data_IF_388926370027
#
_entry.id   IF_388926370027
#
_cell.length_a   1.000
_cell.length_b   1.000
_cell.length_c   1.000
_cell.angle_alpha   90.00
_cell.angle_beta   90.00
_cell.angle_gamma   90.00
#
_symmetry.space_group_name_H-M   'P 1'
#
loop_
_entity.id
_entity.type
_entity.pdbx_description
1 polymer ?
#
# COMPACT_ATOMS: atom_id res chain seq x y z
N UNK A 1 3.69 21.83 0.50
CA UNK A 1 3.86 21.20 1.61
C UNK A 1 4.73 19.48 1.19
N UNK A 2 5.05 19.30 2.44
CA UNK A 2 6.36 18.13 2.16
C UNK A 2 5.31 16.70 2.45
N UNK A 3 4.96 15.79 1.02
CA UNK A 3 4.12 15.09 1.19
C UNK A 3 5.12 13.56 0.99
N UNK A 4 4.92 12.25 1.74
CA UNK A 4 5.43 11.21 1.60
C UNK A 4 4.91 10.30 0.35
N UNK A 5 5.68 9.82 -0.51
CA UNK A 5 5.17 8.66 -1.78
C UNK A 5 5.68 7.24 -1.17
N UNK A 6 4.98 6.62 -0.96
CA UNK A 6 5.57 4.96 -1.28
C UNK A 6 5.77 4.31 -2.06
N UNK A 7 7.21 3.94 -2.89
CA UNK A 7 7.45 3.32 -4.14
C UNK A 7 7.49 1.89 -3.74
N UNK A 8 6.43 1.41 -4.17
CA UNK A 8 7.16 -0.38 -3.92
C UNK A 8 7.74 -1.04 -5.39
N UNK A 9 9.11 -1.18 -5.04
CA UNK A 9 10.26 -2.09 -6.29
C UNK A 9 10.39 -3.12 -6.05
N UNK A 10 10.56 -4.19 -7.00
CA UNK A 10 10.93 -5.47 -6.86
C UNK A 10 12.16 -5.95 -6.51
N UNK A 11 12.23 -6.80 -5.54
CA UNK A 11 13.77 -7.36 -5.55
C UNK A 11 14.13 -8.77 -5.81
N UNK A 12 15.45 -8.35 -6.69
CA UNK A 12 15.91 -9.86 -7.34
C UNK A 12 16.52 -10.15 -6.05
N UNK A 13 16.16 -11.66 -5.82
CA UNK A 13 16.94 -12.37 -4.74
C UNK A 13 17.10 -13.71 -4.83
N UNK A 14 18.35 -14.38 -4.74
CA UNK A 14 18.88 -15.48 -4.98
C UNK A 14 18.12 -16.92 -4.10
N UNK A 15 17.84 -17.80 -4.46
CA UNK A 15 17.08 -18.75 -3.11
C UNK A 15 18.03 -18.85 -1.66
N UNK A 16 19.88 -18.58 -1.73
CA UNK A 16 20.13 -18.44 -0.41
C UNK A 16 19.56 -17.51 0.62
N UNK A 17 19.44 -15.72 -0.38
CA UNK A 17 19.43 -14.95 0.22
C UNK A 17 18.11 -14.81 0.66
N UNK A 18 17.19 -15.83 0.32
CA UNK A 18 15.62 -15.69 0.34
C UNK A 18 15.50 -16.28 1.98
N UNK A 19 16.53 -17.63 2.03
CA UNK A 19 16.27 -18.07 3.13
C UNK A 19 16.90 -17.04 4.48
N UNK A 20 17.54 -15.99 4.60
CA UNK A 20 18.36 -14.98 5.32
C UNK A 20 17.46 -14.19 5.47
N UNK A 21 16.45 -13.36 4.43
CA UNK A 21 15.33 -12.71 4.73
C UNK A 21 13.94 -13.37 5.37
N UNK A 22 13.70 -14.67 5.15
CA UNK A 22 12.63 -15.27 5.79
C UNK A 22 12.79 -15.41 7.38
N UNK A 23 13.86 -16.18 7.99
CA UNK A 23 14.30 -15.89 8.69
C UNK A 23 14.87 -14.30 9.52
N UNK A 24 15.06 -13.56 8.65
CA UNK A 24 15.10 -12.36 9.47
C UNK A 24 13.29 -11.38 9.60
N UNK A 25 12.42 -12.23 8.78
CA UNK A 25 11.23 -11.68 9.36
C UNK A 25 10.35 -12.54 9.71
N UNK A 26 10.82 -13.55 10.61
CA UNK A 26 10.61 -14.53 11.31
C UNK A 26 10.62 -13.90 12.69
N UNK A 27 12.30 -13.64 12.95
CA UNK A 27 12.42 -13.11 14.32
C UNK A 27 11.70 -11.68 14.71
N UNK A 28 11.86 -11.15 13.65
CA UNK A 28 11.30 -9.57 13.60
C UNK A 28 9.49 -9.68 13.86
N UNK A 29 9.00 -11.06 13.50
CA UNK A 29 7.37 -11.07 13.48
C UNK A 29 7.33 -11.69 15.19
N UNK A 30 8.32 -12.93 15.57
CA UNK A 30 8.28 -13.19 16.77
C UNK A 30 8.96 -11.87 17.50
N UNK A 31 9.44 -11.04 17.63
CA UNK A 31 9.94 -10.15 18.56
C UNK A 31 8.34 -9.05 18.71
N UNK A 32 7.72 -8.71 17.67
CA UNK A 32 6.96 -7.84 17.90
C UNK A 32 5.67 -8.73 19.06
N UNK A 33 5.45 -10.14 18.64
CA UNK A 33 4.40 -10.77 19.20
C UNK A 33 4.51 -11.02 20.61
N UNK A 34 5.96 -10.79 21.03
CA UNK A 34 6.50 -11.18 22.29
C UNK A 34 6.27 -9.55 22.91
N UNK A 35 6.24 -8.72 22.37
CA UNK A 35 6.57 -7.27 22.77
C UNK A 35 4.95 -7.13 23.15
N UNK A 36 3.82 -7.20 22.37
CA UNK A 36 2.68 -7.39 22.34
C UNK A 36 2.30 -8.18 23.72
N UNK A 37 2.85 -9.50 23.77
CA UNK A 37 1.86 -10.42 25.14
C UNK A 37 2.64 -9.76 25.77
N UNK A 38 4.01 -9.60 26.21
CA UNK A 38 4.87 -8.98 27.51
C UNK A 38 4.83 -7.75 28.41
N UNK A 39 3.75 -6.82 27.18
CA UNK A 39 3.41 -5.21 27.66
C UNK A 39 1.99 -5.14 28.29
N UNK A 40 1.85 -3.87 28.89
CA UNK A 40 0.47 -3.61 29.35
C UNK A 40 -0.55 -3.27 28.36
N UNK A 41 -1.58 -3.65 27.85
CA UNK A 41 -2.49 -3.52 26.77
C UNK A 41 -2.78 -2.33 26.40
N UNK A 42 -2.98 -1.13 27.28
CA UNK A 42 -2.77 -0.34 27.05
C UNK A 42 -1.94 1.12 26.76
N UNK A 43 -0.78 0.11 27.09
CA UNK A 43 0.59 1.08 26.75
C UNK A 43 0.28 1.23 24.80
N UNK A 44 0.85 2.49 24.90
CA UNK A 44 0.74 3.23 23.34
C UNK A 44 1.95 3.63 22.76
N UNK A 45 2.78 4.39 23.96
CA UNK A 45 3.46 5.53 23.84
C UNK A 45 4.96 4.41 23.48
N UNK A 46 5.73 4.82 22.58
CA UNK A 46 6.67 4.45 21.65
C UNK A 46 7.57 4.54 22.92
N UNK A 47 7.76 5.52 23.38
CA UNK A 47 9.09 6.07 24.07
C UNK A 47 9.18 5.01 25.06
N UNK A 48 7.82 4.99 26.35
CA UNK A 48 7.76 4.12 27.27
C UNK A 48 7.88 2.84 27.13
N UNK A 49 7.20 2.07 26.07
CA UNK A 49 7.52 0.98 25.96
C UNK A 49 8.81 0.85 25.39
N UNK A 50 9.78 1.27 24.45
CA UNK A 50 10.76 1.24 24.63
C UNK A 50 11.55 0.99 25.32
N UNK A 51 11.41 1.91 26.77
CA UNK A 51 12.24 2.04 28.13
C UNK A 51 11.80 0.87 28.66
N UNK A 52 10.76 0.15 28.47
CA UNK A 52 10.63 -1.40 29.58
C UNK A 52 10.92 -2.84 28.70
N UNK A 53 10.47 -2.45 26.96
CA UNK A 53 10.99 -3.82 26.48
C UNK A 53 12.38 -3.74 25.74
N UNK A 54 13.05 -2.74 25.54
CA UNK A 54 14.24 -3.11 24.09
C UNK A 54 15.45 -3.40 24.92
N UNK A 55 15.83 -3.75 26.31
CA UNK A 55 16.90 -5.02 26.73
C UNK A 55 16.74 -6.00 26.56
N UNK A 56 15.42 -6.74 27.52
CA UNK A 56 14.71 -8.04 27.55
C UNK A 56 15.08 -8.59 25.88
N UNK A 57 14.15 -7.41 25.14
CA UNK A 57 13.79 -8.01 23.38
C UNK A 57 15.13 -8.19 22.57
N UNK A 58 16.25 -7.30 22.88
CA UNK A 58 16.92 -7.10 21.75
C UNK A 58 18.29 -8.48 22.85
N UNK A 59 18.40 -8.48 24.07
CA UNK A 59 18.98 -9.95 24.44
C UNK A 59 17.97 -11.48 24.03
N UNK A 60 17.19 -11.57 24.21
CA UNK A 60 16.55 -12.32 23.72
C UNK A 60 16.28 -13.23 21.68
N UNK A 61 15.99 -12.00 21.55
CA UNK A 61 15.70 -12.28 19.79
C UNK A 61 17.39 -11.75 18.88
N UNK A 62 17.95 -11.31 20.06
CA UNK A 62 19.58 -11.13 19.45
C UNK A 62 19.44 -10.12 17.88
N UNK A 63 18.46 -9.02 17.65
CA UNK A 63 17.94 -8.29 16.72
C UNK A 63 19.32 -7.19 16.91
N UNK A 64 19.63 -6.52 15.72
CA UNK A 64 20.05 -5.19 15.75
C UNK A 64 19.36 -4.43 16.85
N UNK A 65 20.18 -3.05 17.58
CA UNK A 65 19.51 -2.16 17.99
C UNK A 65 18.39 -1.52 17.00
N UNK A 66 18.37 -1.07 15.73
CA UNK A 66 17.48 -0.59 15.51
C UNK A 66 16.07 -1.38 14.60
N UNK A 67 16.85 -2.77 14.65
CA UNK A 67 15.72 -3.32 14.42
C UNK A 67 14.60 -3.80 15.72
N UNK A 68 15.25 -3.90 16.74
CA UNK A 68 14.25 -4.14 17.69
C UNK A 68 13.44 -3.10 18.18
N UNK A 69 14.03 -1.77 18.08
CA UNK A 69 13.25 -0.59 18.06
C UNK A 69 11.98 -0.30 16.96
N UNK A 70 12.69 -0.92 15.95
CA UNK A 70 11.58 -1.00 14.78
C UNK A 70 10.05 -1.89 15.37
N UNK A 71 10.47 -2.83 15.54
CA UNK A 71 9.62 -4.09 16.21
C UNK A 71 8.88 -3.28 17.48
N UNK A 72 8.93 -2.85 17.94
CA UNK A 72 8.15 -2.48 19.21
C UNK A 72 7.54 -1.21 18.77
N UNK A 73 8.22 -0.21 18.10
CA UNK A 73 6.88 0.92 17.26
C UNK A 73 6.01 0.22 16.40
N UNK A 74 6.26 -0.79 15.74
CA UNK A 74 5.58 -1.24 14.87
C UNK A 74 3.69 -2.01 15.99
N UNK A 75 4.50 -2.75 17.02
CA UNK A 75 3.41 -2.76 18.12
C UNK A 75 2.40 -1.62 18.40
N UNK A 76 3.69 -0.48 18.73
CA UNK A 76 3.06 0.96 19.34
C UNK A 76 1.98 1.01 17.99
N UNK A 77 1.96 1.16 16.84
CA UNK A 77 1.82 2.25 16.17
C UNK A 77 0.25 1.25 15.54
N UNK A 78 0.55 -0.19 15.54
CA UNK A 78 -0.99 -1.70 15.57
C UNK A 78 -1.65 -1.69 16.55
N UNK A 79 -1.84 -1.05 18.05
CA UNK A 79 -2.11 -0.74 19.10
C UNK A 79 -2.98 0.41 19.03
N UNK A 80 -2.08 1.71 18.79
CA UNK A 80 -2.87 2.71 18.16
C UNK A 80 -4.20 2.58 17.26
N UNK A 81 -4.02 2.03 15.83
CA UNK A 81 -4.61 1.84 14.90
C UNK A 81 -5.59 1.18 15.38
N UNK A 82 -5.69 -0.03 16.42
CA UNK A 82 -6.85 -1.31 16.83
C UNK A 82 -7.82 -0.15 17.80
N UNK A 83 -7.07 0.32 18.52
CA UNK A 83 -8.00 1.39 19.59
C UNK A 83 -8.92 2.54 18.50
N UNK A 84 -8.24 2.90 17.43
CA UNK A 84 -9.16 3.96 17.02
C UNK A 84 -10.26 3.32 16.01
N UNK A 85 -10.20 2.25 15.38
CA UNK A 85 -10.64 1.48 14.86
C UNK A 85 -11.92 0.68 15.51
N UNK A 86 -12.10 0.40 17.22
CA UNK A 86 -12.17 -0.35 17.78
C UNK A 86 -12.49 -1.93 17.83
N UNK A 87 -11.43 -2.05 17.23
CA UNK A 87 -10.85 -3.67 16.90
C UNK A 87 -10.48 -4.41 18.23
N UNK A 88 -11.64 -5.08 18.77
CA UNK A 88 -11.40 -6.29 19.99
C UNK A 88 -10.14 -7.23 19.60
N UNK A 89 -9.75 -7.46 18.98
CA UNK A 89 -9.02 -8.69 18.81
C UNK A 89 -7.64 -8.70 19.11
N UNK A 90 -6.84 -9.77 19.29
CA UNK A 90 -5.45 -9.64 19.78
C UNK A 90 -4.80 -9.17 18.41
N UNK A 91 -3.28 -8.66 18.55
CA UNK A 91 -2.74 -8.30 17.63
C UNK A 91 -1.74 -9.50 17.36
N UNK A 92 -1.79 -9.84 15.58
CA UNK A 92 -1.35 -10.99 15.27
C UNK A 92 -0.44 -10.18 13.90
N UNK A 93 1.37 -10.61 14.47
CA UNK A 93 2.14 -10.30 13.41
C UNK A 93 2.64 -11.17 12.53
N UNK A 94 2.30 -11.19 11.61
CA UNK A 94 3.04 -12.26 10.23
C UNK A 94 4.18 -11.53 9.84
N UNK A 95 5.01 -13.42 9.91
CA UNK A 95 6.32 -12.69 9.04
C UNK A 95 6.56 -12.83 7.82
N UNK A 96 5.93 -11.19 7.35
CA UNK A 96 5.66 -11.29 5.87
C UNK A 96 6.49 -9.91 5.66
N UNK A 97 6.52 -8.89 6.69
CA UNK A 97 7.22 -7.89 6.70
C UNK A 97 8.41 -7.14 7.69
N UNK A 98 9.21 -6.52 7.75
CA UNK A 98 10.47 -5.55 8.31
C UNK A 98 10.63 -4.07 7.51
N UNK A 99 10.33 -3.57 9.17
CA UNK A 99 10.63 -1.99 9.01
C UNK A 99 11.93 -1.57 8.80
N UNK A 100 12.64 -0.81 8.28
CA UNK A 100 13.80 -0.33 7.88
C UNK A 100 14.06 1.55 7.71
N UNK A 101 14.89 1.44 8.48
CA UNK A 101 15.10 3.62 8.59
C UNK A 101 16.70 3.60 8.13
N UNK A 102 16.88 4.93 7.32
CA UNK A 102 18.00 5.27 6.95
C UNK A 102 19.53 4.86 7.96
N UNK A 103 19.85 4.30 9.04
CA UNK A 103 20.34 3.62 9.20
C UNK A 103 20.57 2.09 8.79
N UNK A 104 19.61 1.45 8.48
CA UNK A 104 19.63 0.10 8.19
C UNK A 104 18.98 -0.15 6.74
N UNK A 105 19.30 0.72 6.33
CA UNK A 105 18.81 0.88 4.55
C UNK A 105 19.14 2.04 4.11
N UNK A 106 19.40 1.72 3.07
CA UNK A 106 20.17 2.57 1.49
C UNK A 106 19.66 2.21 0.04
N UNK A 107 19.76 3.37 -0.83
CA UNK A 107 19.39 3.30 -1.92
C UNK A 107 20.41 3.81 -2.78
N UNK A 108 21.20 3.23 -3.44
CA UNK A 108 21.79 3.69 -4.69
C UNK A 108 21.04 3.87 -5.84
N UNK A 109 21.10 4.86 -6.81
CA UNK A 109 19.85 5.68 -7.59
C UNK A 109 20.79 5.52 -8.77
N UNK A 110 22.06 5.35 -8.95
CA UNK A 110 22.47 4.92 -9.90
C UNK A 110 23.23 3.79 -10.28
N UNK A 111 23.24 2.63 -9.22
CA UNK A 111 23.13 1.27 -9.62
C UNK A 111 21.87 0.76 -9.32
N UNK A 112 20.53 1.30 -9.20
CA UNK A 112 19.36 1.00 -8.58
C UNK A 112 19.71 -0.44 -8.10
N UNK A 113 19.92 -0.56 -6.46
CA UNK A 113 20.99 -1.16 -5.91
C UNK A 113 20.59 -0.81 -4.45
N UNK A 114 19.32 -1.75 -3.93
CA UNK A 114 19.10 -1.29 -2.37
C UNK A 114 19.99 -2.26 -1.38
N UNK A 115 20.79 -1.64 -0.46
CA UNK A 115 21.45 -2.48 0.66
C UNK A 115 20.51 -2.15 1.68
N UNK A 116 20.43 -3.41 2.32
CA UNK A 116 19.03 -4.05 3.51
C UNK A 116 20.24 -4.60 4.85
N UNK A 117 20.16 -4.45 5.98
CA UNK A 117 20.76 -5.12 7.13
C UNK A 117 19.83 -6.11 7.65
N UNK A 118 20.32 -7.08 7.43
CA UNK A 118 19.26 -8.72 7.65
C UNK A 118 19.93 -8.99 9.14
N UNK A 119 19.50 -10.29 9.82
CA UNK A 119 20.27 -10.44 10.83
C UNK A 119 21.54 -11.32 10.90
N UNK A 120 22.24 -11.84 10.04
CA UNK A 120 23.40 -12.34 9.81
C UNK A 120 24.47 -11.11 9.12
N UNK A 121 23.96 -10.30 8.13
CA UNK A 121 24.96 -8.93 7.54
C UNK A 121 24.09 -8.37 6.65
N UNK A 122 24.85 -7.13 6.41
CA UNK A 122 24.01 -6.19 5.55
C UNK A 122 24.35 -6.51 3.56
N UNK A 123 23.13 -7.28 3.09
CA UNK A 123 23.21 -7.53 1.68
C UNK A 123 22.66 -6.76 1.08
N UNK A 124 23.15 -6.34 -0.20
CA UNK A 124 22.93 -5.55 -1.41
C UNK A 124 21.65 -6.26 -2.67
N UNK A 125 20.91 -5.69 -3.06
CA UNK A 125 19.88 -6.16 -3.57
C UNK A 125 19.60 -5.35 -5.06
N UNK A 126 20.00 -5.74 -6.16
CA UNK A 126 19.37 -5.41 -7.63
C UNK A 126 17.45 -4.98 -7.68
N UNK A 127 17.31 -3.93 -8.28
CA UNK A 127 16.35 -3.80 -7.94
C UNK A 127 15.28 -3.63 -9.33
N UNK A 128 14.66 -4.67 -9.56
CA UNK A 128 13.77 -5.00 -10.64
C UNK A 128 12.36 -3.80 -11.04
N UNK A 129 13.10 -3.11 -11.86
CA UNK A 129 12.12 -1.49 -11.82
C UNK A 129 12.27 -1.08 -13.49
N UNK A 130 10.78 -0.54 -13.34
CA UNK A 130 10.75 0.31 -15.15
C UNK A 130 10.57 1.86 -14.54
N UNK A 131 10.24 2.40 -15.82
CA UNK A 131 10.83 4.03 -16.28
C UNK A 131 10.03 4.71 -15.18
N UNK A 132 9.03 4.23 -14.76
CA UNK A 132 8.21 4.66 -13.46
C UNK A 132 8.76 5.27 -11.93
N UNK A 133 9.15 4.10 -11.50
CA UNK A 133 10.07 4.07 -10.50
C UNK A 133 11.21 5.01 -10.60
N UNK A 134 11.80 4.14 -11.71
CA UNK A 134 13.51 5.28 -11.97
C UNK A 134 13.14 6.70 -11.99
N UNK A 135 11.72 7.52 -12.56
CA UNK A 135 11.45 8.89 -12.93
C UNK A 135 11.82 9.16 -10.99
N UNK A 136 10.48 8.52 -10.18
CA UNK A 136 10.06 8.95 -8.53
C UNK A 136 11.95 8.67 -7.93
N UNK A 137 12.19 7.62 -8.15
CA UNK A 137 13.59 7.87 -7.35
C UNK A 137 14.84 8.36 -7.64
N UNK A 138 14.77 8.84 -8.77
CA UNK A 138 15.93 9.87 -9.44
C UNK A 138 16.03 11.18 -8.54
N UNK A 139 16.90 11.44 -7.93
CA UNK A 139 17.13 12.91 -7.63
C UNK A 139 16.20 13.23 -5.99
N UNK A 140 15.35 12.33 -5.43
CA UNK A 140 14.76 11.85 -4.44
C UNK A 140 15.51 11.52 -3.20
N UNK A 141 15.02 11.50 -1.88
CA UNK A 141 15.50 11.43 -0.71
C UNK A 141 14.70 10.14 -0.21
N UNK A 142 15.33 8.69 -0.70
CA UNK A 142 14.73 7.25 0.64
C UNK A 142 15.07 8.15 2.00
N UNK A 143 13.96 8.24 3.12
CA UNK A 143 14.09 8.28 4.14
C UNK A 143 13.86 6.77 4.85
N UNK A 144 12.92 5.91 4.46
CA UNK A 144 12.65 4.59 5.46
C UNK A 144 11.99 3.80 4.22
N UNK A 145 12.24 2.23 4.68
CA UNK A 145 11.35 1.46 3.89
C UNK A 145 10.98 0.39 4.36
N UNK A 146 9.93 -0.56 3.96
CA UNK A 146 9.16 -1.63 4.07
C UNK A 146 9.86 -2.93 3.19
N UNK A 147 10.85 -3.88 3.45
CA UNK A 147 10.51 -5.13 3.16
C UNK A 147 9.32 -5.72 2.98
N UNK A 148 8.84 -5.79 2.02
CA UNK A 148 7.96 -7.15 2.22
C UNK A 148 7.70 -8.49 1.21
N UNK A 149 6.81 -9.49 1.61
CA UNK A 149 7.01 -10.93 1.09
C UNK A 149 5.67 -10.82 0.72
N UNK A 150 5.33 -10.91 -0.72
CA UNK A 150 4.01 -11.63 -1.11
C UNK A 150 3.85 -12.98 -1.70
N UNK A 151 2.16 -12.88 -1.62
CA UNK A 151 1.30 -14.41 -1.85
C UNK A 151 2.09 -15.31 -2.57
N UNK A 152 2.56 -15.10 -3.72
CA UNK A 152 3.62 -15.43 -4.72
C UNK A 152 5.20 -15.55 -4.48
N UNK A 153 5.66 -15.44 -2.82
CA UNK A 153 6.70 -15.77 -2.73
C UNK A 153 8.08 -14.66 -3.25
N UNK A 154 7.30 -13.87 -3.87
CA UNK A 154 8.14 -12.48 -4.11
C UNK A 154 8.53 -11.48 -3.47
N UNK A 155 9.68 -10.60 -3.43
CA UNK A 155 9.91 -9.68 -2.62
C UNK A 155 9.75 -8.26 -3.00
N UNK A 156 8.93 -7.52 -2.45
CA UNK A 156 9.42 -6.11 -2.62
C UNK A 156 9.42 -5.18 -1.47
N UNK A 157 10.22 -4.29 -1.95
CA UNK A 157 10.48 -3.02 -0.66
C UNK A 157 9.95 -1.75 -1.30
N UNK A 158 9.32 -1.61 -0.05
CA UNK A 158 8.21 -0.30 -0.54
C UNK A 158 9.19 1.20 0.26
N UNK A 159 10.25 1.92 -0.79
CA UNK A 159 10.49 2.90 -0.24
C UNK A 159 9.49 4.01 -0.23
N UNK A 160 10.01 4.93 0.91
CA UNK A 160 9.17 5.97 1.39
C UNK A 160 10.72 7.30 1.14
N UNK A 161 9.51 7.99 0.51
CA UNK A 161 10.17 9.47 -0.48
C UNK A 161 9.02 10.63 -0.27
N UNK A 162 10.16 11.58 0.19
CA UNK A 162 10.19 12.66 0.76
C UNK A 162 10.10 13.30 -0.75
N UNK A 163 8.88 14.38 -1.35
CA UNK A 163 9.09 15.48 -2.03
C UNK A 163 7.97 16.34 -1.70
N UNK A 164 8.70 17.61 -2.72
CA UNK A 164 7.83 19.02 -2.18
C UNK A 164 7.16 18.90 -3.04
N UNK A 165 5.57 18.62 -2.50
CA UNK A 165 4.22 19.50 -3.60
C UNK A 165 4.38 20.83 -3.88
N UNK A 166 4.64 21.65 -4.87
CA UNK A 166 4.34 22.68 -5.07
C UNK A 166 2.67 23.43 -4.63
N UNK A 167 2.66 24.31 -4.46
CA UNK A 167 1.29 24.97 -3.94
C UNK A 167 0.73 24.85 -5.62
N UNK A 168 -1.02 24.98 -4.69
CA UNK A 168 -1.99 24.53 -5.77
C UNK A 168 -1.97 26.03 -6.72
N UNK A 169 -2.07 26.23 -7.81
CA UNK A 169 -1.83 27.73 -8.98
C UNK A 169 -3.56 28.13 -8.31
N UNK A 170 -3.48 29.51 -8.20
CA UNK A 170 -5.05 29.77 -7.84
C UNK A 170 -5.67 29.90 -9.26
N UNK A 171 -6.78 29.07 -9.32
CA UNK A 171 -7.67 29.53 -10.37
C UNK A 171 -9.21 29.43 -10.17
N UNK A 172 -9.64 30.45 -10.73
CA UNK A 172 -11.30 30.91 -10.54
C UNK A 172 -12.12 29.56 -11.22
N UNK A 173 -11.74 28.55 -11.97
CA UNK A 173 -12.29 27.81 -12.87
C UNK A 173 -12.17 26.26 -11.99
N UNK A 174 -13.62 26.12 -11.51
CA UNK A 174 -13.78 24.59 -10.45
C UNK A 174 -14.43 23.50 -11.67
N UNK A 175 -14.31 22.18 -11.95
CA UNK A 175 -14.88 21.67 -12.14
C UNK A 175 -15.34 20.89 -10.81
N UNK A 176 -16.48 20.54 -10.90
CA UNK A 176 -17.19 19.54 -9.41
C UNK A 176 -17.48 18.13 -10.04
N UNK A 177 -16.87 17.19 -9.34
CA UNK A 177 -16.67 15.62 -9.30
C UNK A 177 -17.57 15.30 -7.91
N UNK A 178 -19.16 14.13 -8.53
CA UNK A 178 -20.13 13.94 -7.62
C UNK A 178 -19.37 12.41 -8.08
N UNK A 179 -19.41 11.74 -6.69
CA UNK A 179 -19.43 10.20 -7.01
C UNK A 179 -20.69 9.10 -6.33
N UNK A 180 -21.06 8.70 -7.25
CA UNK A 180 -21.97 7.60 -6.98
C UNK A 180 -21.90 6.17 -6.75
N UNK A 181 -22.46 5.50 -6.72
CA UNK A 181 -22.87 3.82 -7.08
C UNK A 181 -23.51 3.59 -8.22
N UNK A 182 -24.59 4.43 -8.83
CA UNK A 182 -25.55 4.58 -10.13
C UNK A 182 -24.62 4.91 -11.23
N UNK A 183 -23.43 6.36 -10.93
CA UNK A 183 -23.37 6.54 -11.72
C UNK A 183 -21.06 7.36 -10.92
N UNK A 184 -20.82 6.16 -11.51
CA UNK A 184 -19.36 6.14 -10.69
C UNK A 184 -18.58 8.01 -10.50
N UNK A 185 -18.81 8.78 -11.44
CA UNK A 185 -18.65 9.93 -11.52
C UNK A 185 -19.60 10.63 -12.04
N UNK A 186 -19.69 11.61 -11.68
CA UNK A 186 -21.02 12.93 -12.63
C UNK A 186 -20.32 14.28 -12.60
N UNK A 187 -19.94 14.80 -13.71
CA UNK A 187 -19.28 16.69 -13.36
C UNK A 187 -20.01 17.87 -13.46
N UNK A 188 -19.97 18.79 -12.95
CA UNK A 188 -20.92 19.67 -13.17
C UNK A 188 -20.60 20.28 -14.34
N UNK A 189 -20.04 19.85 -15.45
CA UNK A 189 -20.08 20.38 -16.76
C UNK A 189 -21.29 19.00 -17.45
N UNK A 190 -22.19 18.62 -16.72
CA UNK A 190 -22.81 17.27 -17.45
C UNK A 190 -22.47 15.78 -18.01
N UNK A 191 -21.19 16.09 -17.86
CA UNK A 191 -20.92 14.35 -17.75
C UNK A 191 -20.63 13.48 -17.29
N UNK A 192 -21.24 12.12 -17.22
CA UNK A 192 -21.48 11.29 -16.10
C UNK A 192 -21.12 9.94 -16.57
N UNK A 193 -20.30 9.32 -15.81
CA UNK A 193 -19.63 7.38 -16.32
C UNK A 193 -20.97 6.69 -15.55
N UNK A 194 -21.35 5.72 -16.11
CA UNK A 194 -22.74 4.27 -15.83
C UNK A 194 -22.08 3.48 -14.83
N UNK A 195 -22.46 2.88 -13.88
CA UNK A 195 -21.93 2.41 -13.06
C UNK A 195 -22.30 1.27 -13.09
N UNK A 196 -23.91 1.29 -14.13
CA UNK A 196 -24.11 -0.72 -15.06
C UNK A 196 -22.84 -1.61 -14.77
N UNK A 197 -22.09 -1.35 -15.78
CA UNK A 197 -20.81 -2.69 -15.87
C UNK A 197 -20.17 -2.87 -14.46
N UNK A 198 -20.25 -2.35 -14.16
CA UNK A 198 -19.20 -2.50 -12.73
C UNK A 198 -20.15 -3.01 -11.78
N UNK A 199 -21.79 -2.35 -11.77
CA UNK A 199 -22.98 -3.48 -10.92
C UNK A 199 -23.03 -4.79 -11.72
N UNK A 200 -23.11 -4.81 -12.58
CA UNK A 200 -23.13 -5.89 -13.14
C UNK A 200 -22.11 -7.12 -13.36
N UNK A 201 -20.42 -6.99 -13.32
CA UNK A 201 -19.64 -7.59 -12.97
C UNK A 201 -20.15 -8.15 -11.41
N UNK A 202 -20.24 -7.28 -10.68
CA UNK A 202 -20.22 -7.52 -8.94
C UNK A 202 -21.65 -8.32 -8.83
N UNK A 203 -22.39 -8.21 -9.58
CA UNK A 203 -23.39 -9.45 -9.10
C UNK A 203 -22.99 -10.62 -9.80
N UNK A 204 -22.62 -10.57 -11.07
CA UNK A 204 -21.76 -11.89 -11.42
C UNK A 204 -21.15 -12.92 -10.92
N UNK A 205 -19.46 -11.97 -10.68
CA UNK A 205 -18.84 -12.59 -9.54
C UNK A 205 -19.40 -12.82 -7.64
N UNK A 206 -20.59 -12.48 -7.76
CA UNK A 206 -21.57 -12.71 -6.17
C UNK A 206 -22.11 -13.68 -6.64
N UNK A 207 -23.18 -13.76 -7.33
CA UNK A 207 -23.31 -15.35 -7.93
C UNK A 207 -22.57 -16.50 -7.70
N UNK A 208 -21.65 -16.49 -8.68
CA UNK A 208 -20.64 -17.34 -9.00
C UNK A 208 -19.70 -17.73 -7.80
N UNK A 209 -19.92 -16.55 -6.62
CA UNK A 209 -18.80 -16.90 -5.35
C UNK A 209 -20.11 -17.61 -4.76
N UNK A 210 -20.99 -17.30 -4.42
CA UNK A 210 -22.35 -18.15 -3.87
C UNK A 210 -22.20 -19.60 -4.32
N UNK A 211 -22.58 -19.90 -5.19
CA UNK A 211 -22.85 -21.16 -6.24
C UNK A 211 -21.42 -21.68 -6.17
N UNK A 212 -19.84 -21.55 -6.15
CA UNK A 212 -19.04 -21.98 -5.53
C UNK A 212 -18.72 -22.19 -4.25
N UNK A 213 -19.20 -21.23 -3.31
CA UNK A 213 -19.24 -21.97 -1.78
C UNK A 213 -19.93 -22.83 -1.49
N UNK A 214 -20.94 -23.02 -1.59
CA UNK A 214 -22.05 -23.88 -1.77
C UNK A 214 -21.49 -24.96 -1.74
N UNK A 215 -21.15 -25.59 -3.28
CA UNK A 215 -20.61 -26.51 -3.61
C UNK A 215 -19.01 -27.44 -3.33
N UNK A 216 -18.33 -25.63 -2.34
CA UNK A 216 -17.33 -26.38 -2.06
C UNK A 216 -17.28 -27.36 -0.03
N UNK A 217 -18.87 -26.64 0.37
CA UNK A 217 -19.38 -27.55 1.49
C UNK A 217 -19.72 -28.85 1.18
N UNK A 218 -20.75 -28.86 0.40
CA UNK A 218 -21.65 -29.88 0.37
C UNK A 218 -21.34 -31.13 -0.58
N UNK A 219 -20.43 -30.40 -1.70
CA UNK A 219 -20.10 -31.72 -2.60
C UNK A 219 -19.20 -32.53 -2.73
N UNK A 220 -18.51 -33.76 -3.71
CA UNK A 220 -17.60 -34.85 -3.19
C UNK A 220 -16.42 -34.56 -3.24
N UNK A 221 -15.22 -34.80 -2.57
CA UNK A 221 -14.33 -34.55 -2.21
C UNK A 221 -13.36 -34.04 -3.12
N UNK A 222 -13.33 -34.50 -4.84
CA UNK A 222 -12.66 -33.77 -5.93
C UNK A 222 -13.75 -32.66 -6.14
N UNK A 223 -15.08 -32.39 -6.12
CA UNK A 223 -15.64 -31.36 -6.71
C UNK A 223 -15.57 -29.58 -5.84
N UNK A 224 -15.39 -30.23 -4.07
CA UNK A 224 -14.48 -29.14 -3.77
C UNK A 224 -13.61 -28.87 -3.65
N UNK A 225 -12.53 -29.75 -3.84
CA UNK A 225 -10.90 -29.51 -4.61
C UNK A 225 -11.03 -27.78 -5.29
N UNK A 226 -11.88 -28.98 -6.65
CA UNK A 226 -11.59 -28.03 -7.74
C UNK A 226 -12.53 -26.38 -7.82
N UNK A 227 -13.99 -26.50 -6.59
CA UNK A 227 -15.04 -25.34 -6.40
C UNK A 227 -13.66 -24.30 -5.51
N UNK A 228 -12.61 -24.64 -4.47
CA UNK A 228 -11.91 -24.25 -4.09
C UNK A 228 -10.90 -23.38 -4.45
N UNK A 229 -10.27 -24.28 -5.95
CA UNK A 229 -9.22 -23.84 -7.49
C UNK A 229 -10.04 -22.68 -7.90
N UNK A 230 -11.15 -23.35 -8.25
CA UNK A 230 -11.56 -21.89 -9.21
C UNK A 230 -12.13 -20.81 -8.19
N UNK A 231 -12.38 -20.88 -7.13
CA UNK A 231 -12.47 -19.33 -6.34
C UNK A 231 -11.18 -18.99 -5.46
N UNK A 232 -10.26 -19.07 -5.75
CA UNK A 232 -8.55 -18.94 -6.04
C UNK A 232 -8.62 -17.81 -6.84
N UNK A 233 -9.00 -18.93 -8.37
CA UNK A 233 -8.52 -18.23 -9.65
C UNK A 233 -9.35 -17.08 -10.16
N UNK A 234 -10.48 -16.93 -9.53
CA UNK A 234 -11.38 -15.85 -9.48
C UNK A 234 -11.11 -14.86 -8.01
N UNK A 235 -10.46 -14.93 -7.34
CA UNK A 235 -10.31 -14.30 -6.29
C UNK A 235 -9.39 -12.62 -7.50
N UNK A 236 -9.95 -11.21 -6.15
CA UNK A 236 -9.20 -10.13 -7.02
C UNK A 236 -9.88 -9.64 -8.50
N UNK A 237 -10.57 -10.34 -9.27
CA UNK A 237 -10.49 -10.09 -10.93
C UNK A 237 -11.91 -8.83 -10.97
N UNK A 238 -12.73 -8.77 -10.22
CA UNK A 238 -14.00 -8.09 -9.76
C UNK A 238 -13.05 -6.93 -9.49
N UNK A 239 -12.52 -6.72 -8.18
CA UNK A 239 -11.46 -5.43 -7.77
C UNK A 239 -10.34 -5.05 -8.89
N UNK A 240 -9.88 -5.58 -9.76
CA UNK A 240 -8.89 -5.41 -10.47
C UNK A 240 -10.00 -4.47 -11.77
N UNK A 241 -10.94 -4.91 -12.13
CA UNK A 241 -11.95 -4.43 -13.44
C UNK A 241 -12.33 -3.15 -12.74
N UNK A 242 -13.02 -2.86 -11.32
CA UNK A 242 -13.43 -1.94 -11.15
C UNK A 242 -12.09 -0.76 -10.62
N UNK A 243 -10.76 -1.05 -10.29
CA UNK A 243 -10.05 -0.43 -10.52
C UNK A 243 -9.37 0.04 -12.00
N UNK A 244 -9.50 -0.47 -13.12
CA UNK A 244 -8.82 -0.11 -13.96
C UNK A 244 -10.53 1.21 -14.52
N UNK A 245 -11.74 0.89 -14.78
CA UNK A 245 -12.71 1.43 -14.57
C UNK A 245 -12.34 3.00 -14.37
N UNK A 246 -12.07 2.72 -13.03
CA UNK A 246 -11.67 4.20 -11.87
C UNK A 246 -10.33 4.88 -12.41
N UNK A 247 -9.47 3.91 -12.78
CA UNK A 247 -8.50 4.70 -13.54
C UNK A 247 -8.40 5.38 -14.76
N UNK A 248 -9.03 4.94 -15.78
CA UNK A 248 -9.65 5.52 -16.44
C UNK A 248 -10.46 6.99 -16.59
N UNK A 249 -11.13 6.84 -15.84
CA UNK A 249 -12.40 7.87 -15.46
C UNK A 249 -11.58 9.23 -14.86
N UNK A 250 -10.29 8.39 -13.63
CA UNK A 250 -9.35 9.72 -13.20
C UNK A 250 -8.47 10.07 -14.30
N UNK A 251 -8.51 9.35 -14.95
CA UNK A 251 -6.88 9.68 -16.13
C UNK A 251 -7.79 10.83 -16.94
N UNK A 252 -9.05 10.30 -17.48
CA UNK A 252 -9.48 11.12 -18.10
C UNK A 252 -9.81 12.47 -17.70
N UNK A 253 -10.20 12.73 -16.55
CA UNK A 253 -10.61 14.03 -15.56
C UNK A 253 -9.70 14.68 -15.72
N UNK A 254 -8.23 13.81 -14.86
CA UNK A 254 -7.24 15.00 -14.67
C UNK A 254 -6.52 15.91 -16.13
N UNK A 255 -6.90 15.06 -17.34
CA UNK A 255 -6.22 15.57 -18.61
C UNK A 255 -7.18 16.48 -19.29
N UNK A 256 -8.70 16.38 -19.32
CA UNK A 256 -9.22 17.34 -19.34
C UNK A 256 -9.10 18.61 -18.61
N UNK A 257 -8.56 18.22 -17.32
CA UNK A 257 -8.68 19.48 -16.11
C UNK A 257 -6.99 20.20 -17.13
N UNK A 258 -6.51 19.49 -16.63
CA UNK A 258 -4.69 20.08 -17.68
C UNK A 258 -4.82 21.08 -18.66
N UNK A 259 -5.74 20.68 -19.61
CA UNK A 259 -6.27 21.38 -20.97
C UNK A 259 -6.77 22.46 -20.63
N UNK A 260 -7.65 22.38 -19.69
CA UNK A 260 -8.56 23.60 -18.98
C UNK A 260 -8.03 24.98 -18.52
N UNK A 261 -7.09 24.58 -17.80
CA UNK A 261 -6.27 24.99 -16.84
C UNK A 261 -7.34 24.72 -15.23
N UNK A 262 -7.58 24.01 -15.33
CA UNK A 262 -8.73 24.27 -14.65
C UNK A 262 -8.63 22.99 -12.92
N UNK A 263 -8.52 23.63 -11.96
CA UNK A 263 -8.16 22.46 -10.63
C UNK A 263 -9.19 21.98 -10.90
N UNK A 264 -9.26 20.35 -10.53
CA UNK A 264 -10.53 19.54 -10.29
C UNK A 264 -10.39 19.94 -8.49
N UNK A 265 -11.42 20.49 -8.36
CA UNK A 265 -12.02 20.09 -6.80
C UNK A 265 -12.74 19.32 -6.83
N UNK A 266 -12.30 18.12 -5.99
CA UNK A 266 -13.55 16.99 -5.13
C UNK A 266 -14.44 17.66 -4.61
N UNK A 267 -16.01 17.68 -4.62
CA UNK A 267 -16.58 18.27 -3.89
C UNK A 267 -17.39 16.75 -3.27
N UNK A 268 -16.95 16.68 -1.97
CA UNK A 268 -18.24 15.56 -1.34
C UNK A 268 -18.79 16.15 -0.79
N UNK A 269 -20.25 15.31 -1.06
CA UNK A 269 -21.51 15.44 -0.04
C UNK A 269 -21.70 13.87 0.00
N UNK A 270 -21.35 13.94 1.24
CA UNK A 270 -21.32 12.59 2.10
C UNK A 270 -22.75 12.23 1.86
N UNK A 271 -23.20 11.22 1.29
CA UNK A 271 -24.55 10.42 1.15
C UNK A 271 -24.23 9.92 2.58
N UNK A 272 -24.44 10.20 3.90
CA UNK A 272 -24.76 9.16 5.42
C UNK A 272 -25.55 7.85 4.49
N UNK A 273 -24.74 6.76 4.97
CA UNK A 273 -25.14 5.35 4.78
C UNK A 273 -24.64 4.42 4.05
N UNK A 274 -23.20 4.05 4.28
CA UNK A 274 -22.82 2.76 3.71
C UNK A 274 -21.56 2.50 4.86
N UNK A 275 -21.60 1.10 5.23
CA UNK A 275 -21.16 0.73 6.12
C UNK A 275 -19.47 -0.06 5.70
N UNK A 276 -19.25 0.84 4.89
CA UNK A 276 -17.40 0.72 4.33
C UNK A 276 -16.71 1.74 3.82
N UNK A 277 -15.93 2.64 5.51
CA UNK A 277 -15.32 3.92 4.99
C UNK A 277 -13.81 3.18 4.38
N UNK A 278 -14.53 3.83 2.91
CA UNK A 278 -12.76 4.58 2.43
C UNK A 278 -12.90 5.81 1.93
N UNK A 279 -12.15 6.07 3.48
CA UNK A 279 -11.24 7.31 3.80
C UNK A 279 -9.91 7.47 3.00
N UNK A 280 -10.15 7.82 2.13
CA UNK A 280 -9.13 7.83 1.01
C UNK A 280 -9.44 9.44 0.46
N UNK A 281 -8.99 10.49 0.95
CA UNK A 281 -8.55 11.47 -0.02
C UNK A 281 -7.83 11.56 -1.24
N UNK A 282 -8.67 11.26 -2.23
CA UNK A 282 -7.75 11.54 -3.51
C UNK A 282 -7.12 12.55 -3.52
N UNK A 283 -5.85 13.15 -3.26
CA UNK A 283 -4.99 14.01 -3.44
C UNK A 283 -4.94 12.86 -5.23
N UNK A 284 -4.97 13.81 -6.59
CA UNK A 284 -4.17 13.69 -7.60
C UNK A 284 -3.20 13.34 -7.68
N UNK A 285 -2.22 12.36 -7.23
CA UNK A 285 -0.46 12.38 -7.92
C UNK A 285 -0.81 12.71 -8.90
N UNK A 286 -0.41 13.98 -9.27
CA UNK A 286 -0.38 14.41 -10.76
C UNK A 286 1.13 13.80 -11.01
N UNK A 287 2.16 13.42 -10.70
CA UNK A 287 3.83 13.48 -11.24
C UNK A 287 3.68 11.87 -11.90
N UNK A 288 2.63 12.11 -12.89
CA UNK A 288 3.11 10.26 -14.01
C UNK A 288 2.88 10.90 -15.27
N UNK A 289 2.57 12.31 -15.37
CA UNK A 289 2.70 12.86 -17.02
C UNK A 289 3.47 13.28 -17.50
N UNK A 290 4.57 14.10 -17.07
CA UNK A 290 5.65 14.08 -17.25
C UNK A 290 6.09 13.75 -19.25
N UNK A 291 5.86 12.63 -19.15
CA UNK A 291 6.84 12.34 -20.80
C UNK A 291 5.76 11.85 -21.82
N UNK A 292 4.79 12.29 -21.49
CA UNK A 292 3.20 12.55 -22.62
C UNK A 292 2.59 14.11 -23.57
N UNK A 293 3.27 14.60 -22.93
CA UNK A 293 3.12 16.32 -24.02
C UNK A 293 4.20 16.52 -24.83
N UNK A 294 3.45 17.44 -26.00
CA UNK A 294 4.56 17.58 -26.88
C UNK A 294 5.26 18.58 -26.63
N UNK A 295 7.02 19.04 -27.13
CA UNK A 295 8.09 19.47 -26.19
C UNK A 295 7.72 21.00 -27.32
N UNK A 296 7.54 21.49 -25.80
CA UNK A 296 7.07 23.03 -25.86
C UNK A 296 5.81 23.78 -24.35
N UNK A 297 4.93 22.97 -23.58
CA UNK A 297 4.27 23.43 -22.60
C UNK A 297 4.87 22.53 -21.42
N UNK A 298 5.98 22.81 -20.14
CA UNK A 298 5.89 22.75 -19.42
C UNK A 298 4.81 22.72 -18.11
N UNK A 299 4.30 21.64 -17.92
CA UNK A 299 3.23 21.94 -17.06
C UNK A 299 3.90 22.08 -15.62
N UNK A 300 3.74 23.32 -15.05
CA UNK A 300 4.61 23.08 -13.28
C UNK A 300 3.60 22.27 -12.54
N UNK A 301 4.11 21.47 -11.41
CA UNK A 301 3.78 20.03 -11.41
C UNK A 301 2.83 20.02 -10.15
#
# INVERSE_FOLDING_TARGET
MKQITTISCKLKVSPEVAKEIEATMEMFAHACQYVDKNSDKKLTNNVAMQALMYGTVREKFQLSAQTTIHAIRRVCSNRKTSITNHIKKELTFAPTSVDYDSRTFSLDTKKWIVSLKLLSKRTKFELLIGNYQRGILKGSKATSAVLTKRKDRTYYINIHVNHIVPEPKSTNKIIGIDLGRTDIASTSEGESWSGKNITSKRNHYSQIRAVLQKKASKGTRSSRKRCRQLQQRLSGKERRFQKHVNHEITTYLVRKAATIDILPTLLYETARDSPTSLMGAFCFNAPAFGDLLPSGLTVAP
#
